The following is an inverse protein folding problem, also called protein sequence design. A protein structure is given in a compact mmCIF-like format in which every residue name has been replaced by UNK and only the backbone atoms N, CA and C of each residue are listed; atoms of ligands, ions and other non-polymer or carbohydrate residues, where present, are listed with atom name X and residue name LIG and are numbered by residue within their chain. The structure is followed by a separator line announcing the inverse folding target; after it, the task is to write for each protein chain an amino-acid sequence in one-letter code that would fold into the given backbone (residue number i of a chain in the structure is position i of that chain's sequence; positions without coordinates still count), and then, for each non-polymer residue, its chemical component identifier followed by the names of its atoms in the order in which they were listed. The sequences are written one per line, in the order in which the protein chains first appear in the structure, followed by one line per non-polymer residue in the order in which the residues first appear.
data_IF_275611293481
#
_entry.id   IF_275611293481
#
_cell.length_a   1.000
_cell.length_b   1.000
_cell.length_c   1.000
_cell.angle_alpha   90.00
_cell.angle_beta   90.00
_cell.angle_gamma   90.00
#
_symmetry.space_group_name_H-M   'P 1'
#
loop_
_entity.id
_entity.type
_entity.pdbx_description
1 polymer ?
#
# COMPACT_ATOMS: atom_id res chain seq x y z
N UNK A 1 -49.96 -88.56 16.16
CA UNK A 1 -48.76 -89.05 15.72
C UNK A 1 -49.18 -90.41 16.66
N UNK A 2 -48.40 -92.07 15.47
CA UNK A 2 -49.30 -93.04 16.27
C UNK A 2 -47.60 -93.81 16.18
N UNK A 3 -47.27 -94.11 17.63
CA UNK A 3 -46.02 -95.16 17.30
C UNK A 3 -46.09 -96.75 16.47
N UNK A 4 -45.35 -96.62 15.96
CA UNK A 4 -45.11 -97.98 15.13
C UNK A 4 -44.14 -99.24 15.41
N UNK A 5 -43.06 -98.50 15.32
CA UNK A 5 -41.80 -99.33 16.38
C UNK A 5 -41.01 -98.46 16.93
N UNK A 6 -40.37 -99.04 18.02
CA UNK A 6 -39.24 -98.57 19.17
C UNK A 6 -37.87 -99.12 19.09
N UNK A 7 -37.19 -99.46 18.99
CA UNK A 7 -35.93 -99.89 18.62
C UNK A 7 -34.54 -99.33 19.78
N UNK A 8 -34.48 -99.80 20.98
CA UNK A 8 -33.51 -99.33 21.70
C UNK A 8 -32.26 -100.14 21.65
N UNK A 9 -30.92 -99.75 21.87
CA UNK A 9 -29.65 -100.29 22.29
C UNK A 9 -29.11 -99.46 23.30
N UNK A 10 -28.67 -99.97 24.28
CA UNK A 10 -28.08 -99.43 25.29
C UNK A 10 -28.14 -98.03 26.00
N UNK A 11 -29.62 -98.24 26.30
CA UNK A 11 -30.06 -96.75 26.66
C UNK A 11 -31.08 -96.96 27.85
N UNK A 12 -30.66 -96.06 28.91
CA UNK A 12 -30.59 -96.45 30.17
C UNK A 12 -30.75 -97.84 31.04
N UNK A 13 -31.68 -98.66 31.47
CA UNK A 13 -32.11 -99.88 31.51
C UNK A 13 -31.96 -100.82 30.66
N UNK A 14 -32.21 -100.43 29.51
CA UNK A 14 -32.10 -100.84 28.14
C UNK A 14 -30.83 -102.01 28.01
N UNK A 15 -30.45 -102.95 27.25
CA UNK A 15 -29.51 -103.48 26.77
C UNK A 15 -29.64 -103.04 24.98
N UNK A 16 -30.78 -103.58 24.77
CA UNK A 16 -30.99 -104.30 23.80
C UNK A 16 -32.49 -104.56 24.11
N UNK A 17 -33.57 -103.55 23.33
CA UNK A 17 -35.11 -103.91 23.09
C UNK A 17 -35.54 -103.29 21.61
N UNK A 18 -36.59 -104.04 20.99
CA UNK A 18 -37.27 -103.51 20.21
C UNK A 18 -39.23 -104.31 20.61
N UNK A 19 -39.73 -103.05 20.25
CA UNK A 19 -41.22 -103.12 20.58
C UNK A 19 -41.62 -103.09 19.19
N UNK A 20 -42.85 -103.48 19.02
CA UNK A 20 -43.66 -103.69 17.56
C UNK A 20 -45.21 -102.98 17.98
N UNK A 21 -45.64 -101.53 17.54
CA UNK A 21 -46.68 -101.13 18.24
C UNK A 21 -48.23 -101.32 17.19
N UNK A 22 -47.49 -101.81 15.73
CA UNK A 22 -48.41 -101.53 14.44
C UNK A 22 -49.55 -102.60 15.09
N UNK A 23 -50.63 -102.28 15.21
CA UNK A 23 -52.10 -102.96 15.62
C UNK A 23 -52.33 -102.68 17.28
N UNK A 24 -51.42 -102.11 17.47
CA UNK A 24 -52.19 -101.85 19.24
C UNK A 24 -52.79 -100.79 19.02
N UNK A 25 -53.75 -101.02 19.34
CA UNK A 25 -54.40 -99.48 20.12
C UNK A 25 -54.37 -98.90 21.64
N UNK A 26 -54.59 -99.84 22.33
CA UNK A 26 -53.97 -99.89 23.95
C UNK A 26 -53.06 -100.88 24.47
N UNK A 27 -52.04 -100.63 24.88
CA UNK A 27 -51.29 -101.42 26.02
C UNK A 27 -50.85 -100.92 26.95
N UNK A 28 -50.54 -101.65 27.72
CA UNK A 28 -50.30 -101.95 29.22
C UNK A 28 -48.97 -102.45 29.01
N UNK A 29 -48.05 -101.73 29.91
CA UNK A 29 -46.52 -102.06 30.35
C UNK A 29 -46.34 -102.21 31.64
N UNK A 30 -46.63 -103.89 32.13
CA UNK A 30 -46.34 -104.17 33.58
C UNK A 30 -45.02 -104.69 33.82
N UNK A 31 -44.51 -104.35 34.93
CA UNK A 31 -43.40 -105.09 35.49
C UNK A 31 -42.96 -104.22 36.94
N UNK A 32 -41.45 -105.24 37.74
CA UNK A 32 -40.90 -104.65 38.95
C UNK A 32 -41.04 -102.91 38.90
N UNK A 33 -40.96 -102.22 40.28
CA UNK A 33 -40.30 -100.97 40.01
C UNK A 33 -39.31 -101.04 39.79
N UNK A 34 -38.65 -99.99 39.11
CA UNK A 34 -37.06 -100.48 38.27
C UNK A 34 -36.92 -101.22 37.11
N UNK A 35 -37.56 -102.18 37.18
CA UNK A 35 -37.80 -102.55 35.66
C UNK A 35 -37.80 -101.62 34.36
N UNK A 36 -36.96 -100.29 34.31
CA UNK A 36 -37.08 -99.69 32.92
C UNK A 36 -38.70 -99.01 32.59
N UNK A 37 -39.68 -99.54 33.00
CA UNK A 37 -40.65 -99.05 32.14
C UNK A 37 -40.87 -97.70 31.27
N UNK A 38 -40.50 -96.76 33.12
CA UNK A 38 -40.51 -94.97 32.78
C UNK A 38 -39.18 -94.99 31.69
N UNK A 39 -38.07 -95.57 31.59
CA UNK A 39 -37.80 -95.86 30.56
C UNK A 39 -37.55 -95.64 28.85
N UNK A 40 -38.84 -96.69 28.90
CA UNK A 40 -39.79 -96.31 27.57
C UNK A 40 -39.92 -95.41 26.84
N UNK A 41 -40.60 -95.11 28.36
CA UNK A 41 -41.69 -93.57 27.27
C UNK A 41 -40.32 -92.57 27.14
N UNK A 42 -39.71 -92.41 28.19
CA UNK A 42 -38.51 -91.43 27.96
C UNK A 42 -37.72 -91.72 26.75
N UNK A 43 -37.22 -92.90 26.50
CA UNK A 43 -36.96 -93.41 24.70
C UNK A 43 -37.66 -92.37 23.82
N UNK A 44 -38.78 -92.29 23.89
CA UNK A 44 -39.26 -91.58 22.74
C UNK A 44 -39.47 -90.06 22.86
N UNK A 45 -38.84 -89.56 24.25
CA UNK A 45 -38.95 -88.17 24.45
C UNK A 45 -38.02 -87.69 23.54
N UNK A 46 -36.61 -88.30 24.23
CA UNK A 46 -35.17 -88.48 23.85
C UNK A 46 -35.23 -88.38 22.15
N UNK A 47 -35.48 -89.37 21.91
CA UNK A 47 -35.72 -89.85 20.28
C UNK A 47 -35.91 -88.10 19.59
N UNK A 48 -37.16 -87.80 19.63
CA UNK A 48 -37.54 -86.92 19.07
C UNK A 48 -37.16 -85.29 19.54
N UNK A 49 -37.49 -85.03 20.80
CA UNK A 49 -37.12 -83.67 21.37
C UNK A 49 -35.69 -83.42 22.09
N UNK A 50 -35.13 -84.72 22.26
CA UNK A 50 -33.62 -84.76 22.94
C UNK A 50 -33.80 -84.52 24.40
N UNK A 51 -34.85 -84.42 25.32
CA UNK A 51 -35.27 -84.08 26.33
C UNK A 51 -35.25 -86.01 27.16
N UNK A 52 -34.62 -85.57 28.00
CA UNK A 52 -34.82 -86.45 29.30
C UNK A 52 -34.52 -86.92 30.96
N UNK A 53 -34.94 -87.59 31.44
CA UNK A 53 -34.71 -87.22 33.09
C UNK A 53 -33.38 -87.25 33.78
N UNK A 54 -32.53 -87.55 32.42
CA UNK A 54 -30.79 -87.70 32.95
C UNK A 54 -30.51 -86.29 33.30
N UNK A 55 -29.17 -86.42 34.55
CA UNK A 55 -28.94 -85.10 34.88
C UNK A 55 -27.79 -84.77 33.83
N UNK A 56 -27.02 -85.68 33.64
CA UNK A 56 -25.82 -85.48 32.45
C UNK A 56 -26.49 -85.95 31.00
N UNK A 57 -25.76 -85.47 29.71
CA UNK A 57 -26.21 -85.88 28.37
C UNK A 57 -25.79 -87.53 28.50
N UNK A 58 -24.39 -87.56 28.92
CA UNK A 58 -24.15 -88.95 28.87
C UNK A 58 -25.25 -90.04 29.92
N UNK A 59 -25.54 -89.80 31.23
CA UNK A 59 -26.01 -90.67 31.62
C UNK A 59 -27.18 -91.35 31.17
N UNK A 60 -27.89 -91.05 29.77
CA UNK A 60 -29.20 -91.90 28.74
C UNK A 60 -28.02 -93.53 28.74
N UNK A 61 -26.84 -93.32 28.70
CA UNK A 61 -25.94 -94.12 28.00
C UNK A 61 -25.64 -95.36 29.49
N UNK A 62 -26.26 -96.39 29.21
CA UNK A 62 -26.47 -97.63 29.96
C UNK A 62 -25.10 -97.72 30.80
N UNK A 63 -24.96 -98.39 31.74
CA UNK A 63 -23.64 -98.58 32.50
C UNK A 63 -22.62 -99.28 31.88
N UNK A 64 -21.44 -99.12 31.47
CA UNK A 64 -20.17 -100.11 30.96
C UNK A 64 -20.38 -99.76 29.56
N UNK A 65 -21.41 -99.09 28.94
CA UNK A 65 -21.78 -99.27 27.15
C UNK A 65 -20.75 -98.23 26.68
N UNK A 66 -20.57 -98.03 25.44
CA UNK A 66 -20.17 -96.73 24.92
C UNK A 66 -20.83 -95.93 24.04
N UNK A 67 -21.79 -96.14 23.75
CA UNK A 67 -22.95 -95.73 23.14
C UNK A 67 -24.57 -95.77 23.61
N UNK A 68 -25.19 -95.17 23.41
CA UNK A 68 -27.33 -95.36 23.50
C UNK A 68 -27.36 -94.98 21.63
N UNK A 69 -28.38 -95.90 21.30
CA UNK A 69 -29.26 -95.54 20.28
C UNK A 69 -31.00 -95.63 20.49
N UNK A 70 -31.11 -94.82 19.85
CA UNK A 70 -32.95 -94.76 20.26
C UNK A 70 -33.51 -94.45 18.53
N UNK A 71 -34.03 -95.58 17.79
CA UNK A 71 -35.02 -95.30 16.82
C UNK A 71 -36.27 -95.62 17.03
N UNK A 72 -37.05 -94.50 16.51
CA UNK A 72 -38.43 -94.28 16.82
C UNK A 72 -39.09 -94.31 15.48
N UNK A 73 -39.66 -95.40 14.61
CA UNK A 73 -40.80 -94.83 13.72
C UNK A 73 -42.24 -95.09 14.35
N UNK A 74 -42.69 -93.83 13.61
CA UNK A 74 -44.04 -93.53 13.65
C UNK A 74 -45.01 -93.05 12.47
N UNK A 75 -46.30 -93.17 12.82
CA UNK A 75 -47.00 -92.37 11.29
C UNK A 75 -47.52 -91.08 11.91
N UNK A 76 -47.69 -90.31 11.05
CA UNK A 76 -48.16 -88.88 11.09
C UNK A 76 -48.60 -88.18 9.88
N UNK A 77 -50.11 -87.67 9.69
CA UNK A 77 -51.12 -87.31 8.71
C UNK A 77 -50.49 -88.05 7.09
N UNK A 78 -51.05 -89.88 7.21
CA UNK A 78 -50.24 -91.03 6.13
C UNK A 78 -48.88 -91.21 5.87
N UNK A 79 -48.36 -90.54 6.64
CA UNK A 79 -46.33 -90.58 6.01
C UNK A 79 -45.91 -90.94 7.19
N UNK A 80 -44.84 -92.24 7.00
CA UNK A 80 -44.29 -92.79 7.92
C UNK A 80 -43.08 -92.15 8.37
N UNK A 81 -42.47 -91.97 9.49
CA UNK A 81 -41.23 -91.24 9.80
C UNK A 81 -40.67 -92.08 10.54
N UNK A 82 -39.13 -91.72 10.33
CA UNK A 82 -37.90 -92.70 11.14
C UNK A 82 -36.97 -91.67 11.72
N UNK A 83 -37.24 -91.69 13.21
CA UNK A 83 -35.64 -90.39 13.70
C UNK A 83 -34.71 -91.70 14.13
N UNK A 84 -33.48 -91.75 14.35
CA UNK A 84 -32.38 -91.98 15.25
C UNK A 84 -31.79 -90.92 15.83
N UNK A 85 -31.53 -91.24 16.90
CA UNK A 85 -30.87 -90.71 17.64
C UNK A 85 -29.65 -91.19 18.48
N UNK A 86 -28.74 -91.04 18.19
CA UNK A 86 -27.64 -91.94 19.02
C UNK A 86 -26.44 -90.92 19.28
N UNK A 87 -26.19 -91.34 20.94
CA UNK A 87 -25.17 -90.56 21.90
C UNK A 87 -23.98 -91.59 21.83
N UNK A 88 -22.77 -91.31 21.72
CA UNK A 88 -21.59 -91.63 22.26
C UNK A 88 -20.88 -90.89 23.37
N UNK A 89 -20.23 -91.80 24.10
CA UNK A 89 -19.92 -91.25 25.36
C UNK A 89 -18.79 -90.45 25.47
N UNK A 90 -18.64 -89.07 25.55
CA UNK A 90 -16.94 -88.16 25.63
C UNK A 90 -17.16 -87.79 24.00
N UNK A 91 -18.25 -87.68 23.36
CA UNK A 91 -18.60 -87.32 22.37
C UNK A 91 -20.07 -86.82 21.84
N UNK A 92 -20.23 -86.17 20.80
CA UNK A 92 -21.49 -85.37 20.76
C UNK A 92 -23.02 -86.28 20.46
N UNK A 93 -23.65 -85.96 20.24
CA UNK A 93 -24.93 -86.26 19.45
C UNK A 93 -25.22 -86.62 17.81
N UNK A 94 -25.56 -87.63 17.44
CA UNK A 94 -26.14 -88.11 15.97
C UNK A 94 -27.53 -88.02 15.75
N UNK A 95 -28.05 -86.71 14.70
CA UNK A 95 -29.54 -87.30 15.17
C UNK A 95 -29.92 -87.53 13.26
N UNK A 96 -30.53 -88.43 13.23
CA UNK A 96 -31.70 -88.48 11.63
C UNK A 96 -32.88 -88.24 11.48
N UNK A 97 -32.99 -87.64 10.59
CA UNK A 97 -34.84 -88.00 10.28
C UNK A 97 -35.45 -88.23 9.06
N UNK A 98 -35.43 -89.07 8.79
CA UNK A 98 -36.16 -90.12 7.75
C UNK A 98 -38.03 -90.13 7.59
N UNK A 99 -38.11 -89.90 6.12
CA UNK A 99 -39.62 -90.51 5.67
C UNK A 99 -39.63 -91.81 4.76
N UNK A 100 -40.59 -92.42 5.18
CA UNK A 100 -40.60 -93.29 3.81
C UNK A 100 -40.76 -92.82 3.06
N UNK A 101 -40.84 -93.76 1.46
CA UNK A 101 -40.82 -93.25 0.52
C UNK A 101 -40.57 -94.21 -0.57
N UNK A 102 -41.75 -95.29 -0.89
CA UNK A 102 -41.88 -96.56 -1.52
C UNK A 102 -41.92 -97.86 -0.14
N UNK A 103 -40.87 -98.62 -1.00
CA UNK A 103 -40.01 -99.63 0.19
C UNK A 103 -38.95 -98.93 0.86
N UNK A 104 -38.86 -98.13 0.71
CA UNK A 104 -37.15 -97.43 1.65
C UNK A 104 -37.40 -95.88 2.60
N UNK A 105 -36.68 -95.65 3.45
CA UNK A 105 -36.35 -94.31 3.97
C UNK A 105 -35.58 -93.37 2.92
N UNK A 106 -36.39 -92.19 2.78
CA UNK A 106 -35.21 -91.39 2.47
C UNK A 106 -34.64 -90.17 3.70
N UNK A 107 -34.12 -89.69 3.26
CA UNK A 107 -32.84 -88.42 4.76
C UNK A 107 -33.86 -87.54 4.65
N UNK A 108 -34.34 -86.97 5.80
CA UNK A 108 -34.74 -85.40 5.63
C UNK A 108 -33.69 -84.73 6.40
N UNK A 109 -32.52 -85.28 6.79
CA UNK A 109 -31.90 -84.38 8.09
C UNK A 109 -31.20 -83.27 7.06
N UNK A 110 -30.84 -82.19 8.00
CA UNK A 110 -30.40 -81.02 7.67
C UNK A 110 -28.46 -80.83 8.24
N UNK A 111 -28.22 -80.15 7.66
CA UNK A 111 -26.52 -79.58 7.80
C UNK A 111 -27.07 -78.65 9.49
N UNK A 112 -26.71 -79.99 10.33
CA UNK A 112 -26.41 -80.00 11.72
C UNK A 112 -27.65 -80.67 12.40
N UNK A 113 -27.50 -80.75 14.24
CA UNK A 113 -28.34 -81.07 15.04
C UNK A 113 -29.17 -80.12 15.15
N UNK A 114 -29.06 -78.73 15.25
CA UNK A 114 -30.05 -78.07 15.45
C UNK A 114 -31.00 -78.19 14.36
N UNK A 115 -30.74 -77.36 12.90
CA UNK A 115 -31.50 -77.39 11.94
C UNK A 115 -32.13 -78.55 11.80
N UNK A 116 -31.98 -80.00 11.95
CA UNK A 116 -32.27 -81.30 11.83
C UNK A 116 -33.78 -81.48 12.73
N UNK A 117 -33.30 -80.82 14.29
CA UNK A 117 -34.49 -80.60 15.66
C UNK A 117 -35.65 -79.73 14.59
N UNK A 118 -35.38 -78.58 14.49
CA UNK A 118 -35.99 -77.68 13.86
C UNK A 118 -36.97 -78.21 13.08
N UNK A 119 -36.43 -79.35 11.47
CA UNK A 119 -37.34 -79.65 10.95
C UNK A 119 -38.03 -80.92 11.67
N UNK A 120 -37.76 -81.70 12.73
CA UNK A 120 -38.21 -82.52 13.01
C UNK A 120 -39.66 -81.59 14.10
N UNK A 121 -39.32 -80.85 15.10
CA UNK A 121 -40.84 -79.67 15.29
C UNK A 121 -41.28 -79.26 14.42
N UNK A 122 -40.78 -79.02 12.88
CA UNK A 122 -41.64 -78.24 12.20
C UNK A 122 -42.64 -79.16 11.62
N UNK A 123 -42.42 -80.65 11.21
CA UNK A 123 -42.94 -81.47 11.10
C UNK A 123 -44.03 -82.25 12.12
N UNK A 124 -43.41 -82.84 13.05
CA UNK A 124 -44.17 -82.89 14.21
C UNK A 124 -45.52 -81.77 14.58
N UNK A 125 -45.07 -80.53 14.58
CA UNK A 125 -45.87 -79.49 15.16
C UNK A 125 -46.20 -79.47 16.52
N UNK A 126 -45.44 -80.10 16.70
CA UNK A 126 -45.29 -80.32 18.47
C UNK A 126 -44.37 -80.42 19.08
N UNK A 127 -43.86 -79.44 20.41
CA UNK A 127 -42.91 -79.37 21.33
C UNK A 127 -42.98 -80.59 22.06
N UNK A 128 -41.46 -80.09 22.60
CA UNK A 128 -41.90 -80.83 24.05
C UNK A 128 -42.46 -80.36 25.35
N UNK A 129 -42.90 -79.30 25.33
CA UNK A 129 -43.51 -78.48 26.56
C UNK A 129 -45.17 -78.97 26.42
N UNK A 130 -45.00 -78.99 24.98
CA UNK A 130 -46.85 -79.44 24.79
C UNK A 130 -47.03 -80.55 24.59
N UNK A 131 -46.42 -81.56 24.16
CA UNK A 131 -45.83 -82.73 24.27
C UNK A 131 -46.69 -83.63 25.65
N UNK A 132 -45.76 -83.06 26.79
CA UNK A 132 -45.77 -83.53 28.01
C UNK A 132 -47.08 -82.79 28.39
N UNK A 133 -47.34 -81.86 28.10
CA UNK A 133 -48.83 -81.16 28.60
C UNK A 133 -49.42 -81.23 28.02
N UNK A 134 -50.09 -81.82 27.11
CA UNK A 134 -51.28 -82.23 26.07
C UNK A 134 -51.28 -83.99 26.21
N UNK A 135 -50.16 -84.43 25.89
CA UNK A 135 -50.26 -86.47 24.90
C UNK A 135 -49.34 -87.34 25.90
N UNK A 136 -48.65 -86.20 27.15
CA UNK A 136 -47.84 -87.19 27.96
C UNK A 136 -48.10 -87.25 29.57
N UNK A 137 -48.80 -87.88 30.00
CA UNK A 137 -49.21 -87.36 31.80
C UNK A 137 -48.18 -88.68 32.03
N UNK A 138 -46.97 -87.52 32.74
CA UNK A 138 -46.27 -88.19 33.95
C UNK A 138 -46.71 -88.56 35.59
N UNK A 139 -46.19 -89.58 35.63
CA UNK A 139 -46.86 -90.17 36.81
C UNK A 139 -46.61 -89.51 38.02
N UNK A 140 -47.48 -88.82 39.02
CA UNK A 140 -47.51 -87.54 39.73
C UNK A 140 -47.73 -86.15 39.33
N UNK A 141 -47.36 -85.93 38.02
CA UNK A 141 -47.49 -84.75 37.59
C UNK A 141 -49.03 -84.42 36.59
N UNK A 142 -49.61 -85.29 36.79
CA UNK A 142 -51.04 -85.32 36.07
C UNK A 142 -51.22 -83.77 36.29
N UNK A 143 -51.61 -83.11 37.23
CA UNK A 143 -52.24 -81.67 37.65
C UNK A 143 -50.87 -80.71 37.53
N UNK A 144 -50.01 -80.75 36.54
CA UNK A 144 -48.67 -79.81 36.09
C UNK A 144 -49.51 -78.81 35.35
N UNK A 145 -50.03 -78.88 34.21
CA UNK A 145 -51.17 -77.62 33.60
C UNK A 145 -51.81 -76.99 34.91
N UNK A 146 -52.33 -78.01 35.48
CA UNK A 146 -53.57 -76.92 36.60
C UNK A 146 -53.09 -76.78 37.49
N UNK A 147 -51.95 -76.50 37.82
CA UNK A 147 -50.84 -76.09 38.77
C UNK A 147 -49.90 -74.67 38.34
N UNK A 148 -50.21 -74.49 36.83
CA UNK A 148 -49.67 -73.23 36.70
C UNK A 148 -50.55 -71.82 36.86
N UNK A 149 -49.78 -70.93 36.61
CA UNK A 149 -50.77 -69.45 36.75
C UNK A 149 -51.76 -69.47 35.39
N UNK A 150 -52.65 -68.71 35.38
CA UNK A 150 -53.88 -68.25 34.51
C UNK A 150 -53.06 -67.76 33.01
N UNK A 151 -51.96 -66.75 33.40
CA UNK A 151 -51.36 -66.13 32.41
C UNK A 151 -50.28 -66.82 31.39
N UNK A 152 -49.73 -68.05 32.51
CA UNK A 152 -49.04 -69.56 31.65
C UNK A 152 -49.80 -70.49 30.87
N UNK A 153 -50.87 -70.64 31.35
CA UNK A 153 -52.04 -71.71 30.85
C UNK A 153 -52.83 -70.81 29.77
N UNK A 154 -52.75 -69.55 29.79
CA UNK A 154 -53.25 -68.73 28.50
C UNK A 154 -52.16 -68.75 27.40
N UNK A 155 -50.88 -68.57 27.94
CA UNK A 155 -49.86 -68.94 27.15
C UNK A 155 -50.01 -69.95 26.30
N UNK A 156 -49.59 -70.91 27.31
CA UNK A 156 -49.80 -72.22 26.42
C UNK A 156 -50.99 -72.90 25.36
N UNK A 157 -51.80 -72.46 25.74
CA UNK A 157 -52.92 -72.64 25.01
C UNK A 157 -53.06 -71.38 23.78
N UNK A 158 -52.79 -70.31 23.86
CA UNK A 158 -52.14 -69.42 22.96
C UNK A 158 -51.15 -69.88 21.93
N UNK A 159 -49.96 -70.46 22.33
CA UNK A 159 -48.80 -70.94 21.60
C UNK A 159 -49.08 -72.55 20.92
N UNK A 160 -50.00 -73.46 21.44
CA UNK A 160 -50.76 -74.53 20.80
C UNK A 160 -51.85 -74.26 19.25
N UNK A 161 -52.29 -72.94 20.07
CA UNK A 161 -53.03 -72.06 18.74
C UNK A 161 -52.22 -71.38 17.91
N UNK A 162 -51.03 -71.12 18.05
CA UNK A 162 -50.42 -70.19 17.15
C UNK A 162 -51.07 -68.86 16.86
N UNK A 163 -51.10 -68.34 18.18
CA UNK A 163 -51.46 -66.44 18.19
C UNK A 163 -50.56 -66.14 17.62
N UNK A 164 -49.16 -66.28 18.15
CA UNK A 164 -48.38 -64.99 17.80
C UNK A 164 -48.41 -64.49 16.94
N UNK A 165 -48.69 -65.32 15.64
CA UNK A 165 -48.87 -64.41 14.05
C UNK A 165 -50.02 -63.65 13.98
N UNK A 166 -50.45 -63.03 14.65
CA UNK A 166 -51.53 -61.90 14.92
C UNK A 166 -50.74 -60.58 15.56
N UNK A 167 -50.44 -61.13 16.72
CA UNK A 167 -49.58 -59.72 17.16
C UNK A 167 -48.32 -59.32 16.48
N UNK A 168 -47.87 -60.25 15.66
CA UNK A 168 -46.84 -59.30 14.44
C UNK A 168 -47.57 -58.91 13.39
N UNK A 169 -48.73 -59.27 12.68
CA UNK A 169 -49.46 -58.51 11.71
C UNK A 169 -50.19 -57.22 12.99
N UNK A 170 -49.94 -56.65 13.89
CA UNK A 170 -50.36 -56.10 14.46
C UNK A 170 -49.45 -55.03 14.30
N UNK A 171 -48.31 -54.91 15.05
CA UNK A 171 -47.34 -54.52 14.88
C UNK A 171 -46.58 -53.86 13.60
N UNK A 172 -46.64 -54.77 12.40
CA UNK A 172 -46.66 -54.21 11.15
C UNK A 172 -47.59 -53.31 10.93
N UNK A 173 -48.82 -53.09 11.16
CA UNK A 173 -49.80 -52.54 10.74
C UNK A 173 -49.74 -51.40 11.51
N UNK A 174 -49.45 -51.11 12.83
CA UNK A 174 -49.31 -50.15 13.40
C UNK A 174 -47.92 -49.13 12.79
N UNK A 175 -46.87 -49.81 12.36
CA UNK A 175 -45.54 -49.08 12.29
C UNK A 175 -45.96 -48.58 10.68
N UNK A 176 -46.30 -49.09 9.90
CA UNK A 176 -47.14 -48.61 8.62
C UNK A 176 -47.72 -47.21 8.96
N UNK A 177 -48.71 -47.49 9.90
CA UNK A 177 -49.87 -46.09 9.79
C UNK A 177 -49.15 -45.03 10.31
N UNK A 178 -47.85 -45.35 11.38
CA UNK A 178 -46.62 -44.35 11.66
C UNK A 178 -46.31 -43.32 10.09
N UNK A 179 -45.58 -44.41 9.34
CA UNK A 179 -44.97 -44.08 8.36
C UNK A 179 -45.87 -43.47 7.76
N UNK A 180 -46.61 -43.50 7.52
CA UNK A 180 -47.89 -43.03 6.12
C UNK A 180 -48.28 -41.16 6.75
N UNK A 181 -47.95 -41.54 8.58
CA UNK A 181 -49.10 -40.07 8.60
C UNK A 181 -47.64 -39.01 8.83
N UNK A 182 -46.36 -39.53 9.07
CA UNK A 182 -45.53 -39.00 8.51
C UNK A 182 -45.14 -38.36 7.28
N UNK A 183 -45.26 -39.19 6.40
CA UNK A 183 -45.39 -38.38 4.94
C UNK A 183 -46.49 -37.81 4.39
N UNK A 184 -48.00 -37.96 5.37
CA UNK A 184 -48.90 -36.55 5.13
C UNK A 184 -48.38 -35.43 6.05
N UNK A 185 -47.71 -35.21 7.25
CA UNK A 185 -47.25 -34.10 7.16
C UNK A 185 -46.31 -33.46 7.01
N UNK A 186 -45.14 -34.37 6.37
CA UNK A 186 -44.09 -33.38 5.21
C UNK A 186 -44.76 -33.06 4.24
N UNK A 187 -45.54 -33.82 3.29
CA UNK A 187 -46.57 -33.44 2.01
C UNK A 187 -47.28 -32.09 2.49
N UNK A 188 -47.55 -32.08 3.63
CA UNK A 188 -48.60 -30.93 3.81
C UNK A 188 -47.84 -29.59 4.01
N UNK A 189 -47.05 -29.49 4.78
CA UNK A 189 -45.84 -29.09 4.82
C UNK A 189 -45.07 -28.23 3.53
N UNK A 190 -44.86 -29.09 2.80
CA UNK A 190 -44.64 -28.44 1.05
C UNK A 190 -45.32 -27.83 0.75
N UNK A 191 -46.88 -27.99 0.34
CA UNK A 191 -47.94 -27.95 -0.07
C UNK A 191 -47.87 -26.31 0.53
N UNK A 192 -47.70 -26.57 1.51
CA UNK A 192 -48.06 -24.42 2.17
C UNK A 192 -47.21 -24.21 2.21
N UNK A 193 -46.12 -24.47 1.83
CA UNK A 193 -44.75 -23.71 1.17
C UNK A 193 -44.69 -23.49 -0.13
N UNK A 194 -45.13 -24.27 -0.66
CA UNK A 194 -46.17 -23.91 -2.43
C UNK A 194 -46.54 -22.25 -2.62
N UNK A 195 -47.55 -22.71 -2.05
CA UNK A 195 -48.82 -22.32 -1.79
C UNK A 195 -48.42 -20.64 -1.39
N UNK A 196 -47.67 -20.27 -0.35
CA UNK A 196 -47.12 -19.01 0.07
C UNK A 196 -46.35 -18.70 -1.53
N UNK A 197 -45.40 -19.47 -1.64
CA UNK A 197 -44.51 -18.95 -3.24
C UNK A 197 -45.58 -18.36 -4.26
N UNK A 198 -46.68 -18.95 -4.47
CA UNK A 198 -47.82 -18.85 -5.35
C UNK A 198 -48.16 -17.66 -5.17
N UNK A 199 -49.07 -16.84 -4.39
CA UNK A 199 -49.24 -15.93 -3.60
C UNK A 199 -48.40 -15.13 -3.67
N UNK A 200 -47.14 -15.13 -3.58
CA UNK A 200 -46.40 -14.06 -4.00
C UNK A 200 -45.95 -13.97 -5.13
N UNK A 201 -46.22 -14.61 -5.88
CA UNK A 201 -45.68 -14.61 -7.71
C UNK A 201 -46.11 -13.72 -8.47
N UNK A 202 -47.54 -12.92 -8.07
CA UNK A 202 -48.64 -12.29 -8.63
C UNK A 202 -47.70 -10.72 -8.05
N UNK A 203 -47.32 -10.94 -6.67
CA UNK A 203 -46.98 -9.59 -6.19
C UNK A 203 -45.35 -8.85 -7.03
N UNK A 204 -44.75 -10.25 -6.40
CA UNK A 204 -42.98 -10.48 -7.47
C UNK A 204 -43.54 -9.68 -9.08
N UNK A 205 -44.47 -10.05 -9.38
CA UNK A 205 -44.09 -9.98 -11.57
C UNK A 205 -45.50 -8.47 -11.40
N UNK A 206 -45.79 -8.15 -10.57
CA UNK A 206 -45.86 -6.82 -10.64
C UNK A 206 -44.97 -5.73 -10.42
N UNK A 207 -44.53 -5.85 -8.96
CA UNK A 207 -43.18 -5.28 -8.42
C UNK A 207 -41.93 -5.52 -9.84
N UNK A 208 -41.86 -6.32 -10.18
CA UNK A 208 -40.99 -6.20 -11.44
C UNK A 208 -41.47 -5.30 -12.66
N UNK A 209 -43.06 -5.47 -13.20
CA UNK A 209 -43.28 -4.71 -13.94
C UNK A 209 -43.08 -3.09 -13.91
N UNK A 210 -42.97 -3.00 -12.30
CA UNK A 210 -43.19 -1.46 -12.26
C UNK A 210 -41.86 -0.78 -12.28
N UNK A 211 -40.61 -1.66 -11.30
CA UNK A 211 -39.09 -1.43 -11.79
C UNK A 211 -38.88 -1.46 -13.42
N UNK A 212 -39.39 -2.42 -13.74
CA UNK A 212 -38.86 -2.11 -15.55
C UNK A 212 -39.11 -1.23 -16.00
N UNK A 213 -40.51 -0.66 -15.90
CA UNK A 213 -41.03 1.01 -16.62
C UNK A 213 -40.12 1.64 -15.90
N UNK A 214 -39.82 1.80 -14.88
CA UNK A 214 -38.79 2.49 -13.73
C UNK A 214 -37.53 2.48 -14.66
N UNK A 215 -36.66 1.63 -14.95
CA UNK A 215 -35.59 1.38 -15.32
C UNK A 215 -35.36 1.97 -16.81
N UNK A 216 -36.50 1.59 -17.66
CA UNK A 216 -36.63 2.17 -19.23
C UNK A 216 -36.72 3.95 -18.74
N UNK A 217 -37.39 4.85 -17.76
CA UNK A 217 -37.14 5.95 -17.76
C UNK A 217 -36.33 6.32 -17.29
N UNK A 218 -35.57 5.56 -16.39
CA UNK A 218 -34.43 6.65 -15.96
C UNK A 218 -32.68 6.02 -17.19
N UNK A 219 -32.87 5.75 -17.85
CA UNK A 219 -32.68 5.40 -19.04
C UNK A 219 -32.87 6.18 -20.14
N UNK A 220 -33.69 6.48 -20.46
CA UNK A 220 -34.16 7.42 -21.35
C UNK A 220 -33.88 8.69 -20.91
N UNK A 221 -33.85 8.82 -19.12
CA UNK A 221 -33.50 10.50 -18.79
C UNK A 221 -32.09 10.28 -19.16
N UNK A 222 -31.09 9.43 -18.20
CA UNK A 222 -29.68 9.14 -18.79
C UNK A 222 -29.05 9.49 -20.04
N UNK A 223 -29.76 8.93 -21.08
CA UNK A 223 -29.62 9.52 -22.35
C UNK A 223 -29.67 10.75 -22.84
N UNK A 224 -30.77 11.74 -22.16
CA UNK A 224 -31.04 12.87 -22.41
C UNK A 224 -30.12 13.92 -21.34
N UNK A 225 -29.78 12.85 -20.29
CA UNK A 225 -28.85 14.32 -19.78
C UNK A 225 -27.36 13.81 -20.40
N UNK A 226 -26.92 12.49 -21.23
CA UNK A 226 -25.66 12.44 -21.27
C UNK A 226 -25.27 13.41 -22.80
N UNK A 227 -26.43 13.30 -23.76
CA UNK A 227 -26.89 14.00 -25.06
C UNK A 227 -26.51 15.62 -24.81
N UNK A 228 -27.27 16.39 -23.70
CA UNK A 228 -27.18 17.75 -22.94
C UNK A 228 -25.37 17.93 -22.77
N UNK A 229 -25.27 17.21 -21.80
CA UNK A 229 -23.47 17.27 -21.11
C UNK A 229 -22.73 17.47 -22.59
N UNK A 230 -22.93 16.48 -23.52
CA UNK A 230 -21.66 16.06 -24.70
C UNK A 230 -22.18 18.00 -25.52
N UNK A 231 -23.24 18.45 -25.54
CA UNK A 231 -23.54 19.88 -26.12
C UNK A 231 -22.94 20.78 -25.24
N UNK A 232 -23.16 20.88 -23.62
CA UNK A 232 -22.27 21.80 -23.01
C UNK A 232 -21.10 21.60 -23.08
N UNK A 233 -20.32 20.62 -23.18
CA UNK A 233 -19.03 20.13 -23.51
C UNK A 233 -18.32 20.63 -24.66
N UNK A 234 -18.63 20.52 -26.07
CA UNK A 234 -18.96 20.70 -26.81
C UNK A 234 -18.80 22.73 -26.82
N UNK A 235 -19.83 23.34 -26.84
CA UNK A 235 -19.78 25.03 -26.37
C UNK A 235 -18.80 25.56 -25.40
N UNK A 236 -18.37 24.70 -24.33
CA UNK A 236 -17.17 24.77 -23.19
C UNK A 236 -16.04 24.77 -24.07
N UNK A 237 -15.76 23.92 -24.97
CA UNK A 237 -14.77 23.69 -25.68
C UNK A 237 -14.31 24.87 -26.67
N UNK A 238 -15.37 25.27 -27.68
CA UNK A 238 -15.76 26.11 -28.79
C UNK A 238 -15.62 27.50 -28.15
N UNK A 239 -16.32 28.30 -26.59
CA UNK A 239 -15.62 28.99 -25.88
C UNK A 239 -14.19 28.72 -25.14
N UNK A 240 -13.84 27.97 -25.01
CA UNK A 240 -11.73 28.43 -24.60
C UNK A 240 -11.18 28.41 -25.90
N UNK A 241 -11.59 28.25 -27.13
CA UNK A 241 -10.75 28.69 -28.55
C UNK A 241 -11.03 29.67 -28.69
N UNK A 242 -12.37 30.40 -28.40
CA UNK A 242 -12.68 31.70 -28.82
C UNK A 242 -12.06 32.77 -27.91
N UNK A 243 -11.84 32.24 -26.57
CA UNK A 243 -11.15 32.93 -25.67
C UNK A 243 -9.54 32.76 -25.76
N UNK A 244 -9.36 31.96 -26.41
CA UNK A 244 -7.46 32.08 -26.72
C UNK A 244 -7.07 32.99 -27.93
N UNK A 245 -8.14 33.00 -28.93
CA UNK A 245 -8.28 34.10 -30.30
C UNK A 245 -8.25 35.05 -29.86
N UNK A 246 -8.96 35.58 -28.99
CA UNK A 246 -9.52 36.93 -28.36
C UNK A 246 -8.11 37.21 -27.86
N UNK A 247 -7.53 36.39 -26.71
CA UNK A 247 -6.68 36.98 -25.85
C UNK A 247 -5.22 37.30 -26.99
N UNK A 248 -4.59 36.43 -28.28
CA UNK A 248 -4.16 36.32 -28.91
C UNK A 248 -4.24 37.74 -30.41
N UNK A 249 -5.42 37.93 -30.31
CA UNK A 249 -5.58 39.11 -31.30
C UNK A 249 -5.60 40.63 -30.22
N UNK A 250 -5.75 40.18 -28.75
CA UNK A 250 -5.39 41.73 -27.88
C UNK A 250 -4.35 41.72 -27.98
N UNK A 251 -3.27 41.06 -27.45
CA UNK A 251 -1.90 41.10 -27.83
C UNK A 251 -1.13 41.29 -29.31
N UNK A 252 -1.64 41.07 -30.08
CA UNK A 252 -1.27 41.23 -31.20
C UNK A 252 -1.63 42.62 -31.63
N UNK A 253 -2.98 43.32 -30.77
CA UNK A 253 -3.40 45.12 -31.12
C UNK A 253 -2.31 45.80 -30.34
N UNK A 254 -1.88 45.21 -29.01
CA UNK A 254 -1.18 46.06 -28.22
C UNK A 254 0.20 46.28 -28.90
N UNK A 255 0.95 45.10 -29.40
CA UNK A 255 2.42 44.94 -30.20
C UNK A 255 2.42 46.35 -31.28
N UNK A 256 1.36 46.04 -31.67
CA UNK A 256 1.14 46.98 -32.88
C UNK A 256 0.83 48.52 -32.33
N UNK A 257 0.08 48.25 -31.22
CA UNK A 257 -0.06 50.35 -31.16
C UNK A 257 1.48 50.46 -30.62
N UNK A 258 2.09 49.54 -29.78
CA UNK A 258 3.23 49.86 -29.32
C UNK A 258 4.26 50.08 -30.66
N UNK A 259 4.06 49.34 -31.50
CA UNK A 259 5.21 49.67 -33.09
C UNK A 259 4.46 51.03 -33.28
N UNK A 260 3.43 51.40 -33.58
CA UNK A 260 2.95 52.65 -34.04
C UNK A 260 3.21 53.63 -33.13
N UNK A 261 3.07 53.58 -31.88
CA UNK A 261 3.66 54.25 -31.06
C UNK A 261 5.07 54.93 -31.61
N UNK A 262 6.42 53.90 -31.21
CA UNK A 262 7.34 53.55 -31.80
C UNK A 262 7.78 54.30 -33.21
N UNK A 263 7.11 54.06 -33.88
CA UNK A 263 7.39 54.41 -35.14
C UNK A 263 6.81 56.34 -35.43
N UNK A 264 6.43 56.58 -34.89
CA UNK A 264 5.45 57.84 -34.55
C UNK A 264 6.46 58.83 -33.70
N UNK A 265 7.00 58.22 -32.57
CA UNK A 265 8.34 59.00 -32.44
C UNK A 265 9.50 58.73 -33.29
N UNK A 266 9.71 57.99 -33.51
CA UNK A 266 11.00 58.12 -34.79
C UNK A 266 10.42 58.87 -35.55
N UNK A 267 9.28 59.06 -36.49
CA UNK A 267 9.34 60.36 -37.12
C UNK A 267 9.02 61.75 -36.66
N UNK A 268 8.95 61.87 -35.62
CA UNK A 268 8.57 62.81 -34.77
C UNK A 268 10.01 63.48 -34.38
N UNK A 269 11.07 62.29 -33.74
CA UNK A 269 12.21 62.59 -33.79
C UNK A 269 12.96 63.11 -35.24
N UNK A 270 13.09 62.85 -36.27
CA UNK A 270 13.37 62.49 -37.93
C UNK A 270 12.92 64.09 -38.28
N UNK A 271 11.90 64.63 -37.72
CA UNK A 271 11.36 65.33 -38.33
C UNK A 271 11.86 66.99 -37.79
N UNK A 272 11.66 66.54 -36.42
CA UNK A 272 12.67 67.65 -35.63
C UNK A 272 13.72 67.90 -36.08
N UNK A 273 14.63 66.44 -36.24
CA UNK A 273 16.39 66.45 -36.85
C UNK A 273 16.08 67.53 -38.09
N UNK A 274 15.65 67.18 -39.13
CA UNK A 274 15.15 67.64 -40.42
C UNK A 274 14.86 69.40 -40.51
N UNK A 275 14.28 69.60 -39.46
CA UNK A 275 13.28 70.68 -39.31
C UNK A 275 14.80 71.88 -38.66
N UNK A 276 15.79 71.19 -37.61
CA UNK A 276 16.98 72.04 -37.43
C UNK A 276 17.95 71.82 -38.26
N UNK A 277 18.28 71.05 -39.13
CA UNK A 277 18.78 71.46 -40.56
C UNK A 277 18.69 71.96 -41.57
N UNK A 278 17.09 72.19 -41.88
CA UNK A 278 16.23 73.04 -42.39
C UNK A 278 16.49 74.86 -42.20
N UNK A 279 16.94 74.46 -40.42
CA UNK A 279 17.10 76.10 -39.70
C UNK A 279 18.28 76.33 -40.18
N UNK A 280 19.52 75.36 -40.23
CA UNK A 280 20.69 75.92 -40.27
C UNK A 280 21.48 75.75 -41.94
N UNK A 281 20.39 75.38 -42.92
CA UNK A 281 20.59 75.38 -44.23
C UNK A 281 19.92 76.58 -44.49
N UNK A 282 19.21 77.20 -43.75
CA UNK A 282 18.48 78.81 -43.96
C UNK A 282 19.04 79.79 -43.41
N UNK A 283 19.95 79.33 -42.29
CA UNK A 283 21.36 80.35 -41.65
C UNK A 283 22.72 80.04 -42.59
N UNK A 284 22.71 79.45 -44.31
CA UNK A 284 24.18 79.65 -44.73
C UNK A 284 24.56 80.85 -44.69
N UNK A 285 23.45 81.23 -45.12
CA UNK A 285 23.98 82.80 -45.48
C UNK A 285 24.72 83.94 -44.51
N UNK A 286 24.09 83.62 -43.59
CA UNK A 286 24.60 84.22 -42.05
C UNK A 286 25.77 83.71 -41.44
N UNK A 287 26.15 81.85 -41.53
CA UNK A 287 26.81 81.28 -41.24
C UNK A 287 28.54 81.98 -42.19
N UNK A 288 27.75 81.81 -43.39
CA UNK A 288 28.90 82.05 -44.62
C UNK A 288 29.71 83.67 -44.12
N UNK A 289 28.52 84.77 -44.06
CA UNK A 289 28.79 86.26 -43.57
C UNK A 289 29.95 85.99 -42.48
N UNK A 290 28.94 85.38 -41.47
CA UNK A 290 29.95 85.48 -40.12
C UNK A 290 31.39 84.78 -40.12
N UNK A 291 31.36 83.72 -41.18
CA UNK A 291 32.90 83.09 -40.95
C UNK A 291 33.62 84.19 -42.10
N UNK A 292 33.03 84.83 -43.04
CA UNK A 292 33.63 85.78 -43.96
C UNK A 292 34.06 86.86 -42.55
N UNK A 293 33.63 87.22 -41.89
CA UNK A 293 33.46 88.34 -41.48
C UNK A 293 34.94 87.91 -39.91
N UNK A 294 34.65 86.75 -39.67
CA UNK A 294 35.77 86.06 -38.83
C UNK A 294 37.20 85.99 -39.59
N UNK A 295 37.02 85.72 -40.93
CA UNK A 295 38.36 85.61 -41.44
C UNK A 295 38.50 87.35 -41.69
N UNK A 296 38.06 88.43 -41.91
CA UNK A 296 38.69 89.35 -41.79
C UNK A 296 39.14 90.28 -40.74
N UNK A 297 38.55 89.86 -39.43
CA UNK A 297 38.61 90.14 -38.48
C UNK A 297 40.43 89.56 -38.22
N UNK A 298 40.33 87.79 -38.21
CA UNK A 298 41.63 87.57 -38.23
C UNK A 298 42.68 88.02 -38.85
N UNK A 299 42.48 88.48 -40.03
CA UNK A 299 43.37 89.42 -41.02
C UNK A 299 43.72 90.61 -40.23
N UNK A 300 42.77 91.39 -39.75
CA UNK A 300 43.08 92.57 -39.23
C UNK A 300 43.89 92.49 -38.16
N UNK A 301 43.91 91.04 -37.20
CA UNK A 301 44.31 90.98 -35.72
C UNK A 301 46.07 90.65 -36.71
N UNK A 302 45.95 89.64 -37.55
CA UNK A 302 47.38 89.30 -37.70
C UNK A 302 47.86 91.06 -38.35
N UNK A 303 47.42 91.90 -39.18
CA UNK A 303 47.81 93.56 -38.91
C UNK A 303 48.33 93.86 -38.17
N UNK A 304 47.44 93.84 -36.78
CA UNK A 304 47.35 94.47 -35.65
C UNK A 304 48.82 94.16 -35.10
N UNK A 305 48.69 93.43 -34.90
CA UNK A 305 49.84 92.14 -34.48
C UNK A 305 51.43 92.31 -34.76
N UNK A 306 51.18 92.25 -36.50
CA UNK A 306 52.15 93.28 -37.23
C UNK A 306 52.95 94.73 -37.28
N UNK A 307 51.21 95.57 -36.87
CA UNK A 307 51.79 96.84 -36.24
C UNK A 307 52.10 97.29 -35.29
N UNK A 308 51.71 96.18 -34.07
CA UNK A 308 52.29 95.97 -32.84
C UNK A 308 53.70 95.65 -32.63
N UNK A 309 54.27 94.51 -33.17
CA UNK A 309 55.74 94.46 -33.33
C UNK A 309 56.22 95.21 -34.35
N UNK A 310 55.98 95.82 -34.74
CA UNK A 310 56.49 97.21 -35.21
C UNK A 310 56.68 98.89 -34.72
N UNK A 311 55.74 98.97 -33.66
CA UNK A 311 55.51 99.87 -32.89
C UNK A 311 56.65 99.36 -31.31
N UNK A 312 56.42 98.30 -31.30
CA UNK A 312 57.40 97.70 -29.69
C UNK A 312 59.08 97.59 -30.64
N UNK A 313 59.00 98.04 -31.85
CA UNK A 313 60.38 97.97 -32.29
C UNK A 313 60.55 99.34 -32.77
N UNK A 314 60.10 99.89 -32.81
CA UNK A 314 60.30 101.39 -32.38
C UNK A 314 59.93 102.08 -31.30
N UNK A 315 59.83 101.47 -30.63
CA UNK A 315 59.93 101.55 -28.68
C UNK A 315 61.30 101.71 -27.66
N UNK A 316 61.60 99.85 -28.55
CA UNK A 316 62.82 99.78 -27.94
C UNK A 316 64.21 100.84 -28.50
N UNK A 317 63.68 100.81 -30.04
CA UNK A 317 64.79 101.95 -30.70
C UNK A 317 65.06 103.28 -29.97
N UNK A 318 63.47 103.58 -29.39
CA UNK A 318 63.22 105.22 -28.66
C UNK A 318 63.73 105.03 -27.64
N UNK A 319 63.52 104.12 -26.74
CA UNK A 319 64.28 103.81 -24.97
C UNK A 319 65.95 103.42 -25.43
N UNK A 320 66.45 102.68 -26.29
CA UNK A 320 67.63 103.23 -26.50
C UNK A 320 68.29 104.53 -27.06
N UNK A 321 67.91 105.14 -27.97
CA UNK A 321 68.16 106.75 -27.65
C UNK A 321 68.12 107.76 -26.70
N UNK A 322 66.55 107.27 -26.23
CA UNK A 322 66.55 107.88 -24.46
C UNK A 322 67.88 107.40 -23.64
N UNK A 323 68.05 106.55 -23.66
CA UNK A 323 68.88 105.98 -22.60
C UNK A 323 70.75 106.54 -22.93
N UNK A 324 70.81 106.58 -24.69
CA UNK A 324 72.25 106.90 -24.96
C UNK A 324 72.32 109.03 -24.78
N UNK A 325 70.81 109.10 -24.83
CA UNK A 325 70.78 110.58 -24.92
C UNK A 325 70.79 111.09 -23.20
N UNK A 326 70.29 110.40 -22.17
CA UNK A 326 70.46 110.31 -21.04
C UNK A 326 71.83 110.03 -20.22
N UNK A 327 72.80 108.90 -20.86
CA UNK A 327 74.22 108.82 -20.60
C UNK A 327 74.81 109.98 -21.11
N UNK A 328 74.81 110.73 -22.50
CA UNK A 328 75.42 111.63 -23.15
C UNK A 328 75.30 112.96 -22.40
N UNK A 329 74.33 112.98 -21.65
CA UNK A 329 73.22 113.94 -20.55
C UNK A 329 74.60 113.89 -19.35
N UNK A 330 74.13 113.00 -18.52
CA UNK A 330 75.10 112.38 -17.91
C UNK A 330 76.79 112.72 -17.51
N UNK A 331 77.16 112.48 -18.41
CA UNK A 331 78.17 112.72 -19.17
C UNK A 331 78.58 114.44 -19.45
N UNK A 332 77.81 115.06 -19.93
CA UNK A 332 77.77 116.54 -19.89
C UNK A 332 77.72 117.00 -18.71
N UNK A 333 77.02 116.80 -17.53
CA UNK A 333 76.91 117.26 -16.56
C UNK A 333 78.12 116.53 -15.74
N UNK A 334 78.62 115.39 -15.71
CA UNK A 334 79.97 115.42 -15.16
C UNK A 334 80.93 116.05 -15.25
N UNK A 335 81.21 116.51 -16.73
CA UNK A 335 82.26 117.86 -17.30
C UNK A 335 81.87 118.94 -16.73
N UNK A 336 80.81 119.13 -16.70
CA UNK A 336 80.03 120.66 -16.44
C UNK A 336 80.69 120.61 -14.90
N UNK A 337 79.99 119.53 -14.25
CA UNK A 337 80.70 119.45 -12.48
C UNK A 337 82.05 119.20 -12.50
N UNK A 338 82.82 119.08 -13.44
CA UNK A 338 84.41 118.99 -13.57
C UNK A 338 84.89 120.31 -13.18
N UNK A 339 84.71 121.25 -15.05
CA UNK A 339 84.83 122.46 -14.75
C UNK A 339 84.38 123.29 -13.39
N UNK A 340 83.18 123.21 -13.64
CA UNK A 340 83.23 124.26 -12.14
C UNK A 340 83.71 123.89 -10.28
N UNK A 341 83.99 122.60 -10.27
CA UNK A 341 85.12 122.16 -9.42
C UNK A 341 86.55 122.77 -9.81
N UNK A 342 86.97 122.77 -11.09
CA UNK A 342 88.16 123.47 -11.49
C UNK A 342 88.04 124.71 -11.32
N UNK A 343 86.96 125.76 -11.87
CA UNK A 343 86.75 127.40 -11.93
C UNK A 343 86.57 127.23 -10.34
N UNK A 344 86.04 126.57 -9.07
CA UNK A 344 86.33 126.97 -7.63
C UNK A 344 87.93 127.06 -7.22
N UNK A 345 88.64 125.72 -7.73
CA UNK A 345 90.00 125.48 -7.46
C UNK A 345 90.68 126.72 -7.87
N UNK A 346 90.58 127.32 -9.17
CA UNK A 346 91.23 128.55 -9.32
C UNK A 346 90.86 129.96 -9.32
N UNK A 347 89.32 129.92 -8.65
CA UNK A 347 89.24 130.79 -7.65
C UNK A 347 89.77 130.85 -6.32
N UNK A 348 90.16 129.84 -5.42
CA UNK A 348 90.78 129.66 -4.04
C UNK A 348 92.36 129.58 -4.98
N UNK A 349 92.86 129.41 -5.49
CA UNK A 349 94.17 130.03 -6.02
C UNK A 349 94.43 131.00 -6.48
N UNK A 350 93.56 131.78 -6.71
CA UNK A 350 93.36 133.53 -7.19
C UNK A 350 93.33 133.86 -5.67
N UNK A 351 92.60 133.69 -4.87
CA UNK A 351 92.52 134.40 -3.73
C UNK A 351 94.01 134.12 -2.88
N UNK A 352 94.29 133.39 -3.23
CA UNK A 352 95.78 133.04 -2.28
C UNK A 352 96.63 133.64 -3.16
N UNK A 353 97.54 133.99 -4.20
CA UNK A 353 97.27 135.02 -5.31
C UNK A 353 97.41 136.24 -4.60
N UNK A 354 96.25 137.11 -4.53
CA UNK A 354 95.91 138.12 -3.89
C UNK A 354 96.23 138.49 -2.47
N UNK A 355 96.41 137.47 -1.51
CA UNK A 355 96.59 137.03 -0.18
C UNK A 355 98.43 137.70 -0.32
N UNK A 356 99.36 137.30 -1.14
CA UNK A 356 100.36 136.78 -1.53
C UNK A 356 101.00 138.35 -1.86
N UNK A 357 100.39 139.06 -2.97
CA UNK A 357 100.22 140.54 -3.61
C UNK A 357 99.81 141.68 -2.45
N UNK A 358 99.24 141.23 -1.44
CA UNK A 358 99.00 142.31 0.23
C UNK A 358 100.08 142.31 0.68
N UNK A 359 101.23 141.58 0.61
CA UNK A 359 102.55 141.44 1.41
C UNK A 359 103.59 142.47 0.67
N UNK A 360 103.11 142.99 -0.48
CA UNK A 360 104.46 143.87 -0.97
C UNK A 360 104.46 144.87 -0.49
N UNK A 361 103.67 145.61 -0.25
CA UNK A 361 104.18 146.75 0.89
C UNK A 361 104.94 146.88 1.58
N UNK A 362 105.15 145.63 2.72
CA UNK A 362 105.54 145.33 3.70
C UNK A 362 107.54 145.13 2.73
N UNK A 363 107.35 145.04 2.02
CA UNK A 363 108.91 144.62 1.06
C UNK A 363 109.18 145.59 0.87
N UNK A 364 108.32 146.67 -0.43
CA UNK A 364 109.13 147.97 -0.18
C UNK A 364 109.22 149.06 1.05
N UNK A 365 108.94 148.73 2.25
CA UNK A 365 109.13 149.79 3.39
C UNK A 365 110.44 148.98 4.21
N UNK A 366 110.89 147.62 3.53
CA UNK A 366 112.05 147.34 3.96
C UNK A 366 113.34 147.64 3.16
N UNK A 367 113.08 148.16 2.05
CA UNK A 367 113.93 148.45 0.29
C UNK A 367 114.45 149.51 0.80
N UNK A 368 113.44 150.51 1.69
CA UNK A 368 113.80 152.27 1.52
C UNK A 368 114.40 152.33 3.20
N UNK A 369 114.78 151.56 4.08
CA UNK A 369 115.33 151.96 5.33
C UNK A 369 116.80 151.09 5.02
N UNK A 370 117.36 150.23 4.41
CA UNK A 370 118.32 149.82 4.07
C UNK A 370 119.47 150.92 3.55
N UNK A 371 118.51 151.77 2.56
CA UNK A 371 119.53 152.70 1.51
C UNK A 371 119.51 153.82 2.38
N UNK A 372 118.88 154.15 3.33
CA UNK A 372 119.22 155.34 4.52
C UNK A 372 119.88 155.06 5.55
N UNK A 373 120.26 153.98 5.57
CA UNK A 373 121.37 152.99 6.78
C UNK A 373 122.83 153.02 6.19
N UNK A 374 122.71 152.61 4.63
CA UNK A 374 124.26 152.67 3.78
C UNK A 374 124.77 154.07 3.59
N UNK A 375 123.99 155.05 3.42
CA UNK A 375 124.58 156.82 3.15
C UNK A 375 125.06 157.14 4.17
N UNK A 376 124.69 156.95 5.69
CA UNK A 376 125.01 157.38 6.63
C UNK A 376 126.84 156.83 6.85
N UNK A 377 126.71 155.69 6.42
CA UNK A 377 128.17 154.58 6.58
C UNK A 377 128.98 155.45 5.74
N UNK A 378 128.93 155.66 4.33
CA UNK A 378 129.91 156.14 3.77
C UNK A 378 130.13 158.05 4.26
N UNK A 379 129.45 158.24 5.18
CA UNK A 379 129.61 159.89 5.70
C UNK A 379 130.50 159.24 7.16
N UNK A 380 130.62 158.15 7.98
CA UNK A 380 131.38 157.75 8.93
C UNK A 380 132.77 157.70 8.40
N UNK A 381 132.91 156.88 6.83
CA UNK A 381 134.69 156.17 6.53
C UNK A 381 135.22 157.86 6.08
N UNK A 382 133.83 158.26 5.66
CA UNK A 382 134.75 159.75 5.25
C UNK A 382 135.80 160.58 6.28
N UNK A 383 134.86 160.63 7.80
CA UNK A 383 135.62 160.99 9.32
C UNK A 383 136.77 160.23 9.24
N UNK A 384 136.51 158.70 8.91
CA UNK A 384 138.58 158.02 9.70
C UNK A 384 139.43 158.62 8.80
N UNK A 385 139.72 159.44 7.74
CA UNK A 385 140.64 160.11 7.11
C UNK A 385 140.57 160.89 7.44
N UNK A 386 140.19 161.40 8.54
CA UNK A 386 140.52 163.25 9.30
C UNK A 386 140.94 162.85 10.64
N UNK A 387 141.29 161.72 11.37
CA UNK A 387 141.64 161.41 12.96
C UNK A 387 142.51 160.23 13.16
N UNK A 388 143.56 160.16 12.99
CA UNK A 388 144.61 159.92 13.81
C UNK A 388 146.11 159.47 13.16
N UNK A 389 146.90 160.35 13.04
CA UNK A 389 147.94 160.67 13.06
C UNK A 389 148.32 160.85 14.78
N UNK A 390 149.01 160.25 15.45
CA UNK A 390 149.93 160.68 16.71
C UNK A 390 148.87 159.99 18.12
N UNK A 391 149.14 158.61 18.47
CA UNK A 391 149.24 158.45 19.62
C UNK A 391 148.68 156.37 19.57
N UNK A 392 150.12 155.85 19.57
CA UNK A 392 151.54 156.19 19.94
C UNK A 392 152.76 154.63 19.32
#
# INVERSE_FOLDING_TARGET
MIPQRLTLRNFLSYREALLDFQGLHTACVCGANGAGKSSLLEAISWVLWGESRATSEDDVIHMGAKEAQVEFIFQMHQQTYRVLRTRQRGQGVALEFQIMQGSGFRSLTAKGIRSTQQLILTHLKLDYETFVNSAYLRQGRADEFMLKRPAERKQILADLLKLHQYDELSEQAKDRSRQFKGQVELLERQLESIQEQLQQRNAIAQERAELETVLEQMQAQQSTNHHQLQQFQAVQHQRQTWQQQLSWQQQQQRNLNQDCQRLQKERSQTDGQRQTLEYLLQQESKILAGYQHWRALQAQEELFSGKFQSHQVAQSQRQQFEQHYSEKLQQLQSQLQKVQAQEITLQEQLQELQKTLSKEADVEFAVEQLISARQDLQKLDQLQLQASPLLQ
#
